data_IF_181688370106
#
_entry.id   IF_181688370106
#
_cell.length_a   1.000
_cell.length_b   1.000
_cell.length_c   1.000
_cell.angle_alpha   90.00
_cell.angle_beta   90.00
_cell.angle_gamma   90.00
#
_symmetry.space_group_name_H-M   'P 1'
#
loop_
_entity.id
_entity.type
_entity.pdbx_description
1 polymer ?
#
# COMPACT_ATOMS: atom_id res chain seq x y z
N UNK A 1 3.67 -27.85 -6.72
CA UNK A 1 4.24 -27.30 -5.72
C UNK A 1 5.85 -26.30 -5.65
N UNK A 2 5.96 -25.01 -4.42
CA UNK A 2 6.93 -24.42 -4.20
C UNK A 2 7.86 -24.74 -3.76
N UNK A 3 9.12 -24.96 -4.61
CA UNK A 3 10.68 -25.45 -4.16
C UNK A 3 10.92 -24.02 -3.40
N UNK A 4 12.35 -24.98 -2.58
CA UNK A 4 12.92 -23.94 -1.69
C UNK A 4 13.44 -22.62 -2.33
N UNK A 5 14.25 -22.54 -3.26
CA UNK A 5 14.60 -21.91 -4.22
C UNK A 5 13.69 -21.01 -4.81
N UNK A 6 12.87 -21.58 -5.43
CA UNK A 6 11.50 -20.42 -5.60
C UNK A 6 11.09 -19.69 -4.05
N UNK A 7 11.05 -20.17 -2.88
CA UNK A 7 10.56 -19.52 -2.01
C UNK A 7 11.35 -18.66 -1.53
N UNK A 8 13.05 -19.01 -1.69
CA UNK A 8 13.91 -17.67 -1.88
C UNK A 8 14.07 -17.05 -2.69
N UNK A 9 13.52 -16.53 -3.70
CA UNK A 9 13.44 -16.27 -5.16
C UNK A 9 12.28 -15.20 -5.24
N UNK A 10 11.28 -15.91 -4.29
CA UNK A 10 10.27 -14.78 -3.73
C UNK A 10 10.19 -14.11 -3.03
N UNK A 11 10.85 -14.40 -1.79
CA UNK A 11 11.24 -12.99 -0.89
C UNK A 11 12.45 -12.29 -1.07
N UNK A 12 13.28 -12.79 -1.98
CA UNK A 12 13.62 -11.67 -3.08
C UNK A 12 13.12 -10.37 -4.01
N UNK A 13 12.27 -11.02 -4.87
CA UNK A 13 11.43 -10.12 -5.19
C UNK A 13 10.61 -9.66 -4.69
N UNK A 14 10.01 -9.75 -3.51
CA UNK A 14 9.32 -8.56 -2.40
C UNK A 14 10.96 -7.44 -2.00
N UNK A 15 11.68 -7.52 -1.77
CA UNK A 15 12.75 -6.80 -1.10
C UNK A 15 13.59 -5.85 -2.21
N UNK A 16 13.83 -6.47 -3.31
CA UNK A 16 14.71 -5.76 -4.69
C UNK A 16 13.43 -5.32 -5.78
N UNK A 17 13.88 -4.40 -6.34
CA UNK A 17 13.28 -3.88 -7.26
C UNK A 17 13.72 -4.37 -8.47
N UNK A 18 15.08 -4.15 -8.87
CA UNK A 18 15.88 -5.74 -10.20
C UNK A 18 15.71 -6.68 -10.12
N UNK A 19 15.61 -7.76 -10.96
CA UNK A 19 15.77 -9.07 -11.69
C UNK A 19 17.10 -9.45 -11.20
N UNK A 20 18.09 -8.32 -11.53
CA UNK A 20 19.10 -9.03 -11.09
C UNK A 20 19.32 -9.30 -9.82
N UNK A 21 18.96 -7.83 -8.72
CA UNK A 21 19.48 -7.80 -7.61
C UNK A 21 18.87 -8.91 -6.87
N UNK A 22 17.48 -9.10 -6.71
CA UNK A 22 16.76 -10.53 -6.34
C UNK A 22 16.99 -12.02 -6.75
N UNK A 23 17.56 -11.77 -8.17
CA UNK A 23 18.24 -13.10 -8.12
C UNK A 23 19.65 -13.44 -7.64
N UNK A 24 20.56 -12.45 -7.50
CA UNK A 24 21.96 -12.48 -6.76
C UNK A 24 21.25 -13.01 -5.47
N UNK A 25 19.88 -11.85 -4.75
CA UNK A 25 20.33 -12.60 -3.41
C UNK A 25 19.38 -13.59 -3.23
N UNK A 26 18.74 -14.37 -4.26
CA UNK A 26 18.19 -15.89 -4.02
C UNK A 26 19.13 -16.75 -4.16
N UNK A 27 20.39 -16.35 -4.71
CA UNK A 27 21.14 -17.43 -5.37
C UNK A 27 20.94 -18.37 -6.50
N UNK A 28 20.26 -17.50 -7.17
CA UNK A 28 19.69 -18.37 -8.70
C UNK A 28 20.61 -16.95 -9.62
N UNK A 29 20.40 -17.87 -10.83
CA UNK A 29 21.01 -17.54 -11.79
C UNK A 29 19.27 -16.33 -12.68
N UNK A 30 19.60 -15.12 -12.92
CA UNK A 30 19.01 -14.58 -13.56
C UNK A 30 17.75 -15.14 -14.74
N UNK A 31 18.38 -16.02 -15.33
CA UNK A 31 17.19 -16.98 -16.51
C UNK A 31 16.76 -17.54 -16.14
N UNK A 32 16.71 -18.64 -14.30
CA UNK A 32 16.22 -19.38 -13.81
C UNK A 32 15.12 -18.53 -12.97
N UNK A 33 15.22 -17.07 -12.92
CA UNK A 33 14.53 -16.54 -12.33
C UNK A 33 13.18 -15.67 -13.27
N UNK A 34 13.44 -15.52 -14.63
CA UNK A 34 12.56 -15.92 -15.92
C UNK A 34 12.32 -16.82 -15.88
N UNK A 35 12.45 -17.72 -15.48
CA UNK A 35 11.72 -19.35 -16.02
C UNK A 35 10.87 -19.26 -15.09
N UNK A 36 10.90 -19.35 -13.66
CA UNK A 36 9.95 -19.02 -12.33
C UNK A 36 9.01 -18.19 -12.75
N UNK A 37 9.13 -16.71 -13.14
CA UNK A 37 8.31 -15.87 -13.54
C UNK A 37 7.43 -16.23 -14.67
N UNK A 38 7.28 -17.29 -15.32
CA UNK A 38 6.27 -17.92 -16.17
C UNK A 38 5.52 -19.19 -15.75
N UNK A 39 6.02 -19.31 -14.60
CA UNK A 39 5.36 -20.22 -13.82
C UNK A 39 4.01 -19.78 -13.10
N UNK A 40 3.28 -20.72 -13.41
CA UNK A 40 1.62 -20.27 -13.12
C UNK A 40 1.56 -20.02 -11.72
N UNK A 41 2.09 -21.45 -10.82
CA UNK A 41 1.93 -21.83 -9.70
C UNK A 41 2.72 -20.69 -8.96
N UNK A 42 4.19 -20.83 -9.50
CA UNK A 42 5.22 -19.04 -8.96
C UNK A 42 4.65 -17.93 -9.02
N UNK A 43 3.69 -17.76 -10.15
CA UNK A 43 2.88 -16.15 -10.39
C UNK A 43 2.02 -16.28 -9.34
N UNK A 44 0.98 -17.26 -9.40
CA UNK A 44 0.07 -17.23 -8.09
C UNK A 44 0.24 -16.65 -6.81
N UNK A 45 1.42 -17.42 -6.64
CA UNK A 45 2.38 -17.02 -4.94
C UNK A 45 2.90 -16.06 -5.18
N UNK A 46 3.45 -15.39 -6.14
CA UNK A 46 4.18 -13.81 -5.90
C UNK A 46 3.06 -12.99 -6.02
N UNK A 47 2.03 -13.10 -6.35
CA UNK A 47 0.84 -12.30 -6.68
C UNK A 47 -0.33 -12.30 -5.15
N UNK A 48 -0.21 -13.13 -4.69
CA UNK A 48 -0.48 -13.66 -2.95
C UNK A 48 -0.24 -12.57 -2.13
N UNK A 49 1.34 -13.03 -2.45
CA UNK A 49 2.30 -11.94 -1.71
C UNK A 49 2.62 -10.42 -1.70
N UNK A 50 2.13 -10.36 -2.70
CA UNK A 50 1.91 -8.52 -3.14
C UNK A 50 0.70 -7.99 -2.72
N UNK A 51 -0.40 -8.91 -2.56
CA UNK A 51 -2.20 -8.70 -2.20
C UNK A 51 -1.68 -8.36 -0.86
N UNK A 52 -1.22 -9.55 0.30
CA UNK A 52 -1.11 -9.67 1.33
C UNK A 52 -0.51 -8.08 1.63
N UNK A 53 0.93 -7.84 1.02
CA UNK A 53 1.65 -6.68 1.65
C UNK A 53 1.18 -5.43 1.35
N UNK A 54 0.37 -5.32 0.25
CA UNK A 54 -0.47 -3.98 0.12
C UNK A 54 -1.52 -3.89 1.02
N UNK A 55 -2.39 -5.00 1.81
CA UNK A 55 -2.95 -4.72 2.07
C UNK A 55 -2.59 -4.39 3.70
N UNK A 56 -1.82 -4.91 3.86
CA UNK A 56 -1.19 -4.15 5.44
C UNK A 56 0.01 -3.05 5.34
N UNK A 57 0.37 -2.53 4.16
CA UNK A 57 0.80 -1.26 4.12
C UNK A 57 -1.11 -0.48 3.94
N UNK A 58 -1.88 -0.63 3.42
CA UNK A 58 -2.83 0.25 3.44
C UNK A 58 -3.29 0.38 5.11
N UNK A 59 -3.56 -0.61 5.49
CA UNK A 59 -3.94 -0.64 6.85
C UNK A 59 -2.89 0.39 7.85
N UNK A 60 -1.89 0.23 7.64
CA UNK A 60 -0.78 0.93 8.13
C UNK A 60 -0.74 2.24 7.32
N UNK A 61 -1.34 2.30 6.38
CA UNK A 61 -1.45 3.99 6.17
C UNK A 61 -3.14 4.61 6.62
N UNK A 62 -3.58 4.00 6.59
CA UNK A 62 -5.18 4.29 7.05
C UNK A 62 -4.91 4.66 8.92
N UNK A 63 -4.20 4.22 9.43
CA UNK A 63 -3.72 4.45 10.90
C UNK A 63 -3.10 5.68 11.45
N UNK A 64 -2.05 5.80 9.66
CA UNK A 64 -0.96 6.93 10.09
C UNK A 64 -2.13 8.26 9.40
N UNK A 65 -2.99 8.21 9.18
CA UNK A 65 -4.15 9.07 8.47
C UNK A 65 -4.97 9.68 9.23
N UNK A 66 -5.29 8.53 10.85
CA UNK A 66 -5.99 8.55 11.78
C UNK A 66 -5.22 9.73 12.53
N UNK A 67 -3.89 9.48 12.83
CA UNK A 67 -2.86 10.51 13.61
C UNK A 67 -2.96 11.81 13.24
N UNK A 68 -2.91 11.83 11.84
CA UNK A 68 -2.78 12.97 11.26
C UNK A 68 -3.58 14.29 11.61
N UNK A 69 -5.11 13.43 11.17
CA UNK A 69 -6.20 14.00 11.40
C UNK A 69 -6.45 14.19 12.98
N UNK A 70 -5.92 13.65 13.78
CA UNK A 70 -5.97 13.96 15.27
C UNK A 70 -5.32 15.47 15.20
N UNK A 71 -3.88 14.85 15.11
CA UNK A 71 -2.76 16.56 14.82
C UNK A 71 -3.37 17.34 14.55
N UNK A 72 -4.16 17.60 13.40
CA UNK A 72 -4.76 18.88 12.91
C UNK A 72 -5.56 18.87 13.25
N UNK A 73 -6.34 18.62 13.68
CA UNK A 73 -7.92 18.51 15.04
C UNK A 73 -7.54 19.33 16.35
N UNK A 74 -6.50 18.29 17.10
CA UNK A 74 -5.71 19.06 18.22
C UNK A 74 -5.13 20.53 18.14
N UNK A 75 -4.42 20.53 17.21
CA UNK A 75 -3.90 21.67 16.61
C UNK A 75 -5.30 23.05 16.66
N UNK A 76 -5.98 22.68 16.02
CA UNK A 76 -7.55 23.55 15.66
C UNK A 76 -7.91 23.82 17.30
N UNK A 77 -7.91 23.01 17.92
CA UNK A 77 -8.47 23.30 19.57
C UNK A 77 -7.35 23.96 20.71
N UNK A 78 -6.64 23.75 20.02
CA UNK A 78 -5.10 24.38 20.94
C UNK A 78 -5.43 25.72 20.97
N UNK A 79 -5.73 26.02 22.24
CA UNK A 79 -5.42 27.74 22.54
C UNK A 79 -4.20 27.86 22.57
N UNK A 80 -3.02 27.74 23.16
CA UNK A 80 -1.66 28.03 22.77
C UNK A 80 -1.02 27.73 21.67
N UNK A 81 -1.77 26.91 20.24
CA UNK A 81 -1.62 27.25 18.80
C UNK A 81 -1.43 28.52 18.27
N UNK A 82 -0.11 28.93 17.52
CA UNK A 82 -0.75 30.05 16.86
C UNK A 82 -1.10 30.20 15.62
N UNK A 83 -1.99 31.41 15.12
CA UNK A 83 -2.87 31.58 14.55
C UNK A 83 -1.89 30.65 12.54
N UNK A 84 -1.01 31.31 12.62
CA UNK A 84 -0.74 30.39 11.02
C UNK A 84 -0.56 29.01 10.96
N UNK A 85 -0.33 28.51 12.85
CA UNK A 85 -0.48 27.36 12.76
C UNK A 85 -1.92 26.72 12.34
N UNK A 86 -3.42 26.99 13.14
CA UNK A 86 -4.55 27.15 12.87
C UNK A 86 -4.93 27.00 11.80
N UNK A 87 -4.61 27.95 11.20
CA UNK A 87 -4.70 28.31 9.50
C UNK A 87 -4.16 27.25 8.83
N UNK A 88 -3.05 27.20 9.00
CA UNK A 88 -2.20 25.66 8.31
C UNK A 88 -3.00 24.64 7.98
N UNK A 89 -3.64 24.11 9.08
CA UNK A 89 -4.41 23.26 9.99
C UNK A 89 -6.04 22.58 9.12
N UNK A 90 -6.41 23.85 9.74
CA UNK A 90 -7.76 24.40 8.83
C UNK A 90 -7.85 24.16 6.98
N UNK A 91 -6.90 24.94 6.76
CA UNK A 91 -6.59 24.62 5.06
C UNK A 91 -6.29 23.15 5.08
N UNK A 92 -5.65 22.62 5.61
CA UNK A 92 -5.05 21.45 4.99
C UNK A 92 -6.66 20.16 5.46
N UNK A 93 -7.14 20.25 6.22
CA UNK A 93 -8.29 19.74 6.42
C UNK A 93 -9.11 20.23 5.05
N UNK A 94 -9.34 21.24 4.89
CA UNK A 94 -10.55 22.08 3.80
C UNK A 94 -10.12 21.45 2.62
N UNK A 95 -8.98 21.49 1.86
CA UNK A 95 -8.05 21.06 0.95
C UNK A 95 -8.68 19.14 0.72
N UNK A 96 -8.68 18.92 1.60
CA UNK A 96 -8.37 17.11 1.93
C UNK A 96 -9.15 16.68 1.92
N UNK A 97 -10.42 17.08 2.71
CA UNK A 97 -11.49 16.48 3.06
C UNK A 97 -12.26 16.21 1.82
N UNK A 98 -12.58 16.83 0.91
CA UNK A 98 -13.51 16.84 -0.63
C UNK A 98 -12.80 15.68 -0.95
N UNK A 99 -11.48 15.77 -1.44
CA UNK A 99 -11.18 15.03 -1.90
C UNK A 99 -11.20 12.91 -1.50
N UNK A 100 -10.97 13.00 -0.55
CA UNK A 100 -11.44 12.11 0.78
C UNK A 100 -13.07 11.61 0.32
N UNK A 101 -14.21 12.30 0.23
CA UNK A 101 -15.45 12.06 0.59
C UNK A 101 -15.81 11.48 -1.00
N UNK A 102 -15.64 12.40 -1.86
CA UNK A 102 -15.63 11.89 -3.48
C UNK A 102 -14.99 10.89 -3.63
N UNK A 103 -13.82 10.77 -3.27
CA UNK A 103 -13.41 8.72 -3.20
C UNK A 103 -13.95 8.33 -2.92
N UNK A 104 -14.52 8.08 -1.62
CA UNK A 104 -15.49 7.46 -1.14
C UNK A 104 -16.85 6.99 -1.61
N UNK A 105 -17.36 8.00 -2.12
CA UNK A 105 -18.32 8.15 -2.70
C UNK A 105 -18.52 7.41 -3.91
N UNK A 106 -17.26 7.57 -5.06
CA UNK A 106 -16.55 6.56 -5.71
C UNK A 106 -17.14 5.11 -5.67
N UNK A 107 -16.06 4.84 -4.60
CA UNK A 107 -16.11 3.29 -3.65
C UNK A 107 -17.26 2.87 -3.80
N UNK A 108 -18.32 3.77 -2.97
CA UNK A 108 -19.55 3.14 -2.18
C UNK A 108 -20.31 2.78 -3.59
N UNK A 109 -20.50 3.69 -4.76
CA UNK A 109 -21.26 3.33 -5.84
C UNK A 109 -20.59 1.88 -6.83
N UNK A 110 -19.71 2.00 -6.94
CA UNK A 110 -18.98 1.00 -7.31
C UNK A 110 -19.33 -0.36 -6.67
N UNK A 111 -19.34 -0.67 -5.50
CA UNK A 111 -19.85 -1.59 -4.37
C UNK A 111 -21.51 -2.06 -4.38
N UNK A 112 -22.04 -0.67 -4.70
CA UNK A 112 -23.54 -0.91 -5.06
C UNK A 112 -23.70 -1.93 -6.51
N UNK A 113 -23.01 -1.88 -7.03
CA UNK A 113 -23.18 -2.26 -8.20
C UNK A 113 -22.97 -3.65 -8.68
N UNK A 114 -21.62 -3.87 -8.07
CA UNK A 114 -21.23 -5.39 -7.89
C UNK A 114 -22.44 -6.17 -7.00
N UNK A 115 -22.47 -5.52 -5.89
CA UNK A 115 -23.74 -6.30 -5.31
C UNK A 115 -25.26 -6.65 -6.24
N UNK A 116 -25.62 -6.12 -7.18
CA UNK A 116 -26.63 -6.05 -8.35
C UNK A 116 -26.16 -7.39 -9.00
N UNK A 117 -25.21 -7.48 -9.33
CA UNK A 117 -24.60 -8.74 -10.14
C UNK A 117 -24.84 -10.28 -9.43
#
# INVERSE_FOLDING_TARGET
MITQKQRAALQALMQFTSRKEAAAAAGVAERTLREYLRDEAFMAELNRLYDDWMDECTRELQQAVKLAVKALKDTLSDEAASNPAKIAAAKAILETAPKYLELNNIIQRIDALERKE
#
